data_IF_371443458669
#
_entry.id   IF_371443458669
#
_cell.length_a   1.000
_cell.length_b   1.000
_cell.length_c   1.000
_cell.angle_alpha   90.00
_cell.angle_beta   90.00
_cell.angle_gamma   90.00
#
_symmetry.space_group_name_H-M   'P 1'
#
loop_
_entity.id
_entity.type
_entity.pdbx_description
1 polymer ?
#
# COMPACT_ATOMS: atom_id res chain seq x y z
N UNK A 1 2.08 -13.54 11.69
CA UNK A 1 1.36 -12.77 11.45
C UNK A 1 2.57 -11.88 10.87
N UNK A 2 2.95 -12.03 9.66
CA UNK A 2 4.11 -10.27 9.30
C UNK A 2 3.41 -9.42 9.42
N UNK A 3 3.95 -8.23 10.09
CA UNK A 3 3.75 -6.89 10.85
C UNK A 3 3.53 -6.22 9.42
N UNK A 4 2.81 -5.19 8.99
CA UNK A 4 2.99 -4.37 8.27
C UNK A 4 3.46 -3.35 8.74
N UNK A 5 5.01 -2.87 8.02
CA UNK A 5 5.31 -1.81 8.99
C UNK A 5 5.00 -0.13 8.43
N UNK A 6 5.22 0.65 9.31
CA UNK A 6 4.33 2.11 9.63
C UNK A 6 4.57 2.88 8.01
N UNK A 7 5.38 2.24 7.40
CA UNK A 7 5.34 3.01 6.12
C UNK A 7 4.79 2.47 4.46
N UNK A 8 4.61 1.18 5.14
CA UNK A 8 3.43 0.46 4.40
C UNK A 8 2.41 0.33 4.92
N UNK A 9 1.96 0.89 5.93
CA UNK A 9 0.62 1.40 6.43
C UNK A 9 0.37 2.76 5.98
N UNK A 10 0.98 3.15 6.27
CA UNK A 10 1.01 5.07 5.74
C UNK A 10 0.46 4.34 4.25
N UNK A 11 1.38 4.28 3.41
CA UNK A 11 1.40 3.96 1.58
C UNK A 11 -0.33 3.41 1.76
N UNK A 12 -0.89 2.18 2.27
CA UNK A 12 -1.93 1.80 1.87
C UNK A 12 -3.42 2.91 2.17
N UNK A 13 -3.12 3.57 3.33
CA UNK A 13 -4.07 4.58 4.03
C UNK A 13 -4.06 5.41 2.94
N UNK A 14 -3.27 5.82 2.22
CA UNK A 14 -2.53 7.06 1.28
C UNK A 14 -3.66 6.57 -0.06
N UNK A 15 -3.42 5.40 -0.79
CA UNK A 15 -4.12 4.88 -1.97
C UNK A 15 -5.06 4.52 -1.15
N UNK A 16 -5.74 4.03 -0.59
CA UNK A 16 -7.22 4.42 -0.02
C UNK A 16 -7.47 5.71 0.04
N UNK A 17 -6.99 6.87 0.63
CA UNK A 17 -7.72 7.87 0.83
C UNK A 17 -7.64 8.42 -0.64
N UNK A 18 -7.13 8.52 -1.36
CA UNK A 18 -6.93 9.08 -2.73
C UNK A 18 -8.18 7.87 -3.71
N UNK A 19 -7.94 6.64 -3.40
CA UNK A 19 -9.09 5.73 -4.18
C UNK A 19 -10.91 6.49 -3.75
N UNK A 20 -10.64 6.71 -2.52
CA UNK A 20 -11.75 7.19 -2.37
C UNK A 20 -12.29 8.39 -2.81
N UNK A 21 -11.90 9.25 -2.15
CA UNK A 21 -11.63 10.89 -3.04
C UNK A 21 -11.95 10.58 -5.14
N UNK A 22 -11.27 9.42 -5.05
CA UNK A 22 -12.01 9.39 -6.94
C UNK A 22 -12.99 8.89 -6.95
N UNK A 23 -14.38 8.36 -6.04
CA UNK A 23 -15.05 7.19 -6.05
C UNK A 23 -14.50 5.72 -6.90
N UNK A 24 -13.80 5.06 -6.35
CA UNK A 24 -13.36 4.01 -7.16
C UNK A 24 -13.53 3.12 -6.13
N UNK A 25 -14.59 2.33 -6.36
CA UNK A 25 -14.25 0.81 -5.54
C UNK A 25 -13.15 -0.15 -5.61
N UNK A 26 -13.07 -0.95 -4.72
CA UNK A 26 -11.82 -1.98 -4.61
C UNK A 26 -11.85 -2.79 -4.93
N UNK A 27 -13.02 -3.42 -5.81
CA UNK A 27 -12.89 -4.18 -7.39
C UNK A 27 -12.58 -3.57 -8.15
N UNK A 28 -13.08 -2.43 -8.43
CA UNK A 28 -12.69 -1.37 -9.45
C UNK A 28 -11.33 -1.35 -9.97
N UNK A 29 -10.90 -0.62 -8.63
CA UNK A 29 -9.26 -0.61 -8.65
C UNK A 29 -8.07 -2.01 -8.92
N UNK A 30 -8.46 -3.19 -8.44
CA UNK A 30 -8.21 -4.32 -8.89
C UNK A 30 -8.16 -4.84 -10.46
N UNK A 31 -9.73 -4.70 -10.78
CA UNK A 31 -9.94 -4.54 -12.54
C UNK A 31 -9.06 -3.91 -13.02
N UNK A 32 -8.75 -2.52 -12.84
CA UNK A 32 -7.78 -1.90 -13.40
C UNK A 32 -6.39 -2.19 -13.13
N UNK A 33 -5.88 -2.59 -12.71
CA UNK A 33 -4.40 -3.32 -12.11
C UNK A 33 -4.46 -4.22 -12.53
N UNK A 34 -5.35 -4.82 -13.42
CA UNK A 34 -5.17 -6.91 -14.57
C UNK A 34 -5.37 -7.52 -13.59
N UNK A 35 -5.58 -7.37 -11.75
CA UNK A 35 -5.55 -8.16 -10.78
C UNK A 35 -6.96 -9.16 -10.06
N UNK A 36 -6.82 -9.99 -9.35
CA UNK A 36 -7.76 -10.54 -8.94
C UNK A 36 -8.78 -9.40 -7.75
N UNK A 37 -9.85 -9.54 -8.10
CA UNK A 37 -10.77 -9.07 -7.63
C UNK A 37 -11.09 -8.35 -5.96
N UNK A 38 -10.18 -9.35 -5.32
CA UNK A 38 -9.79 -9.35 -3.94
C UNK A 38 -8.75 -8.84 -3.63
N UNK A 39 -7.71 -8.36 -4.91
CA UNK A 39 -6.42 -7.95 -4.23
C UNK A 39 -6.12 -6.47 -3.62
N UNK A 40 -6.69 -5.29 -3.51
CA UNK A 40 -7.05 -4.28 -3.38
C UNK A 40 -7.84 -4.29 -2.43
N UNK A 41 -8.71 -5.20 -1.54
CA UNK A 41 -9.44 -5.67 -0.78
C UNK A 41 -8.48 -6.20 0.56
N UNK A 42 -7.58 -7.42 0.10
CA UNK A 42 -6.96 -8.28 0.92
C UNK A 42 -5.82 -6.73 1.44
N UNK A 43 -5.05 -5.76 0.58
CA UNK A 43 -4.23 -5.42 1.14
C UNK A 43 -4.75 -3.78 1.98
N UNK A 44 -5.86 -3.48 2.04
CA UNK A 44 -6.26 -2.52 2.53
C UNK A 44 -7.33 -3.17 3.42
N UNK A 45 -7.12 -4.70 3.84
CA UNK A 45 -7.56 -5.14 5.05
C UNK A 45 -6.65 -5.49 5.92
N UNK A 46 -6.78 -4.70 7.47
CA UNK A 46 -5.90 -5.17 8.50
C UNK A 46 -6.02 -6.94 8.82
N UNK A 47 -6.56 -7.56 8.08
CA UNK A 47 -6.66 -9.29 8.08
C UNK A 47 -5.29 -10.03 7.41
N UNK A 48 -4.67 -9.17 6.75
CA UNK A 48 -3.90 -9.87 5.67
C UNK A 48 -2.43 -8.83 5.57
N UNK A 49 -1.51 -9.52 5.53
CA UNK A 49 -0.30 -9.15 5.44
C UNK A 49 -0.05 -8.48 4.02
N UNK A 50 -0.84 -8.25 2.80
CA UNK A 50 -0.57 -7.99 1.71
C UNK A 50 -0.62 -6.69 1.43
N UNK A 51 0.51 -6.15 0.89
CA UNK A 51 0.95 -4.60 0.05
C UNK A 51 1.36 -4.53 -0.83
N UNK A 52 0.88 -2.89 -0.82
CA UNK A 52 1.70 -2.60 -2.71
C UNK A 52 2.89 -2.37 -2.35
N UNK A 53 3.61 -3.04 -3.56
CA UNK A 53 4.64 -3.01 -4.43
C UNK A 53 4.90 -1.69 -4.80
N UNK A 54 6.41 -1.25 -5.55
CA UNK A 54 6.11 0.01 -6.32
C UNK A 54 5.45 -0.14 -7.47
N UNK A 55 5.12 -0.84 -8.20
CA UNK A 55 5.04 -1.85 -9.60
C UNK A 55 3.50 -1.34 -9.44
N UNK A 56 2.29 -1.88 -8.19
CA UNK A 56 1.44 -1.73 -7.84
C UNK A 56 1.07 -0.23 -7.61
N UNK A 57 1.83 0.48 -6.71
CA UNK A 57 2.00 1.97 -6.99
C UNK A 57 1.84 2.79 -8.20
N UNK A 58 2.92 2.61 -9.42
CA UNK A 58 2.80 3.34 -10.28
C UNK A 58 1.31 2.79 -11.19
N UNK A 59 1.23 1.61 -10.90
CA UNK A 59 -0.50 1.43 -11.99
C UNK A 59 -1.47 2.52 -11.17
N UNK A 60 -1.81 2.31 -9.69
CA UNK A 60 -2.66 3.08 -9.22
C UNK A 60 -2.32 4.49 -9.39
N UNK A 61 -1.41 4.95 -9.62
CA UNK A 61 -0.82 6.15 -9.78
C UNK A 61 -1.55 6.68 -11.25
N UNK A 62 -1.38 5.87 -12.17
CA UNK A 62 -2.26 5.88 -13.85
C UNK A 62 -3.45 5.88 -13.38
N UNK A 63 -4.07 4.95 -12.69
CA UNK A 63 -5.66 5.06 -12.48
C UNK A 63 -6.70 5.95 -11.99
N UNK A 64 -5.68 6.48 -10.52
CA UNK A 64 -6.08 7.08 -9.84
C UNK A 64 -5.92 8.46 -10.45
N UNK A 65 -4.74 8.61 -11.43
CA UNK A 65 -4.53 10.40 -12.21
C UNK A 65 -3.96 10.97 -10.91
N UNK A 66 -3.31 10.60 -10.24
CA UNK A 66 -2.27 11.47 -9.16
C UNK A 66 -0.80 10.99 -9.22
N UNK A 67 -0.06 12.01 -8.62
CA UNK A 67 1.63 11.65 -8.78
C UNK A 67 1.91 9.99 -8.27
N UNK A 68 2.77 10.13 -8.00
CA UNK A 68 3.32 8.59 -7.08
C UNK A 68 3.67 8.83 -5.92
N UNK A 69 4.54 9.63 -6.06
CA UNK A 69 4.81 10.52 -4.67
C UNK A 69 3.42 10.83 -3.72
N UNK A 70 2.10 11.04 -4.44
CA UNK A 70 1.08 11.19 -2.92
C UNK A 70 1.03 10.57 -2.36
N UNK A 71 1.52 8.79 -2.64
CA UNK A 71 1.44 7.55 -1.75
C UNK A 71 2.13 7.85 -0.58
N UNK A 72 2.96 8.50 -0.77
CA UNK A 72 4.72 8.21 0.07
C UNK A 72 4.45 9.86 0.96
N UNK A 73 5.30 10.11 2.24
CA UNK A 73 5.21 10.89 3.63
C UNK A 73 6.51 11.71 2.78
N UNK A 74 6.57 12.86 2.89
CA UNK A 74 7.14 14.29 3.03
C UNK A 74 8.44 13.72 3.50
N UNK A 75 8.54 13.02 4.70
CA UNK A 75 10.07 13.16 5.64
C UNK A 75 9.56 11.25 5.97
N UNK A 76 10.64 10.51 6.13
CA UNK A 76 11.10 9.26 6.64
C UNK A 76 10.15 8.85 7.93
N UNK A 77 9.68 7.53 8.02
CA UNK A 77 9.12 7.68 9.19
C UNK A 77 9.99 6.82 9.92
N UNK A 78 10.42 7.63 11.27
CA UNK A 78 11.50 7.11 12.13
C UNK A 78 11.13 5.92 12.89
N UNK A 79 12.17 5.04 13.33
CA UNK A 79 12.02 4.33 14.27
C UNK A 79 11.69 2.89 13.63
N UNK A 80 11.83 2.99 12.08
CA UNK A 80 11.25 1.03 11.62
C UNK A 80 12.81 0.06 11.61
N UNK A 81 13.89 0.51 11.10
CA UNK A 81 15.13 0.04 10.95
C UNK A 81 16.14 -0.30 12.23
N UNK A 82 15.07 -1.28 13.02
CA UNK A 82 16.10 -2.00 13.90
C UNK A 82 14.80 -3.19 14.10
N UNK A 83 14.97 -4.28 13.49
CA UNK A 83 15.23 -5.95 14.42
C UNK A 83 16.82 -6.45 14.12
N UNK A 84 17.75 -5.96 14.47
CA UNK A 84 19.02 -6.39 14.61
C UNK A 84 18.70 -8.32 14.86
N UNK A 85 19.00 -9.17 13.98
CA UNK A 85 18.91 -10.39 13.86
C UNK A 85 19.82 -10.52 14.96
N UNK A 86 19.24 -10.72 16.26
CA UNK A 86 20.75 -11.02 17.10
C UNK A 86 21.13 -12.88 16.54
N UNK A 87 22.00 -12.94 16.11
CA UNK A 87 22.90 -14.08 15.57
C UNK A 87 23.57 -14.53 17.26
N UNK A 88 22.76 -15.52 17.68
CA UNK A 88 22.44 -16.20 18.20
C UNK A 88 24.44 -17.39 17.99
N UNK A 89 25.83 -17.29 18.49
CA UNK A 89 26.17 -18.01 18.91
C UNK A 89 25.93 -19.31 18.63
#
# INVERSE_FOLDING_TARGET
>A
MSEISKIEQYVIDKVREIRMKAEISQSNLSAGMELSSKFVGNVESSKTPDKYNINHLNKIAEILQCSIKDFFPDKPISGEILKKKTITK
#
